data_IF_471181469421
#
_entry.id   IF_471181469421
#
_cell.length_a   1.000
_cell.length_b   1.000
_cell.length_c   1.000
_cell.angle_alpha   90.00
_cell.angle_beta   90.00
_cell.angle_gamma   90.00
#
_symmetry.space_group_name_H-M   'P 1'
#
loop_
_entity.id
_entity.type
_entity.pdbx_description
1 polymer ?
#
# COMPACT_ATOMS: atom_id res chain seq x y z
N UNK A 1 77.21 -40.08 31.03
CA UNK A 1 76.71 -41.66 31.06
C UNK A 1 75.38 -41.38 30.85
N UNK A 2 74.22 -41.26 29.94
CA UNK A 2 72.92 -41.65 30.73
C UNK A 2 71.93 -40.63 31.29
N UNK A 3 70.92 -40.12 30.72
CA UNK A 3 70.14 -40.21 29.24
C UNK A 3 68.93 -39.64 30.02
N UNK A 4 68.34 -38.93 29.13
CA UNK A 4 67.20 -38.63 28.20
C UNK A 4 65.45 -38.89 29.24
N UNK A 5 64.54 -37.96 28.99
CA UNK A 5 63.77 -37.69 27.88
C UNK A 5 62.59 -36.46 28.44
N UNK A 6 62.95 -35.20 28.04
CA UNK A 6 61.60 -34.68 28.02
C UNK A 6 60.81 -34.69 26.78
N UNK A 7 59.48 -35.26 26.65
CA UNK A 7 59.13 -35.13 25.31
C UNK A 7 57.94 -34.15 25.57
N UNK A 8 58.31 -33.33 24.89
CA UNK A 8 57.85 -32.28 24.23
C UNK A 8 57.02 -32.13 23.67
N UNK A 9 55.74 -32.14 23.33
CA UNK A 9 54.19 -32.31 22.80
C UNK A 9 53.52 -31.18 22.07
N UNK A 10 53.57 -31.08 21.13
CA UNK A 10 53.43 -29.81 19.84
C UNK A 10 51.27 -29.80 20.14
N UNK A 11 51.16 -28.47 19.73
CA UNK A 11 50.40 -27.85 19.42
C UNK A 11 48.86 -28.21 19.44
N UNK A 12 48.05 -27.39 19.68
CA UNK A 12 47.10 -26.88 18.88
C UNK A 12 46.56 -25.11 19.38
N UNK A 13 46.95 -23.92 19.00
CA UNK A 13 46.45 -22.80 19.15
C UNK A 13 45.11 -22.89 18.06
N UNK A 14 44.16 -23.30 18.79
CA UNK A 14 43.04 -22.66 17.81
C UNK A 14 42.47 -21.55 18.20
N UNK A 15 43.05 -20.36 17.44
CA UNK A 15 42.64 -19.12 16.58
C UNK A 15 41.18 -19.42 16.06
N UNK A 16 40.09 -19.47 16.65
CA UNK A 16 39.13 -19.55 15.82
C UNK A 16 38.33 -18.37 15.82
N UNK A 17 39.27 -17.16 14.75
CA UNK A 17 38.33 -16.02 14.35
C UNK A 17 37.62 -16.10 13.87
N UNK A 18 36.29 -15.58 14.85
CA UNK A 18 34.93 -15.58 13.90
C UNK A 18 35.25 -14.18 12.94
N UNK A 19 35.24 -14.01 11.93
CA UNK A 19 35.14 -13.18 11.09
C UNK A 19 33.47 -12.77 11.04
N UNK A 20 32.86 -11.93 12.12
CA UNK A 20 31.72 -11.58 12.09
C UNK A 20 31.91 -10.58 10.34
N UNK A 21 31.38 -11.36 10.19
CA UNK A 21 31.08 -10.21 8.44
C UNK A 21 30.02 -10.05 8.67
N UNK A 22 29.86 -8.51 9.39
CA UNK A 22 29.02 -7.82 9.97
C UNK A 22 27.86 -7.44 8.25
N UNK A 23 27.12 -8.18 8.37
CA UNK A 23 25.97 -7.95 6.80
C UNK A 23 25.27 -7.07 7.14
N UNK A 24 26.32 -5.20 6.94
CA UNK A 24 25.46 -4.38 6.52
C UNK A 24 24.19 -4.38 6.11
N UNK A 25 23.23 -4.47 6.72
CA UNK A 25 21.42 -4.95 5.85
C UNK A 25 21.75 -3.54 5.72
N UNK A 26 21.26 -2.96 4.67
CA UNK A 26 21.01 -1.57 4.15
C UNK A 26 19.75 -1.38 4.55
N UNK A 27 19.56 -0.20 5.50
CA UNK A 27 17.88 -0.29 6.04
C UNK A 27 17.55 0.28 5.22
N UNK A 28 15.91 -0.39 3.89
CA UNK A 28 15.51 -0.21 3.58
C UNK A 28 14.81 1.11 3.96
N UNK A 29 14.43 2.54 3.77
CA UNK A 29 12.98 3.09 4.01
C UNK A 29 12.20 2.77 3.52
N UNK A 30 10.92 2.70 4.36
CA UNK A 30 9.12 2.46 3.63
C UNK A 30 9.07 3.39 4.45
N UNK A 31 8.07 4.66 3.58
CA UNK A 31 6.66 5.42 4.15
C UNK A 31 5.45 4.99 2.87
N UNK A 32 4.55 4.87 3.71
CA UNK A 32 3.18 4.97 2.96
C UNK A 32 2.66 6.50 2.60
N UNK A 33 1.86 6.92 1.87
CA UNK A 33 1.10 7.87 2.10
C UNK A 33 -0.34 7.79 0.99
N UNK A 34 -1.21 8.74 1.29
CA UNK A 34 -1.99 8.60 0.80
C UNK A 34 -2.40 9.45 -0.02
N UNK A 35 -2.79 9.21 -1.58
CA UNK A 35 -3.29 9.99 -2.65
C UNK A 35 -4.26 11.74 -2.29
N UNK A 36 -3.38 12.57 -2.37
CA UNK A 36 -3.99 13.75 -2.35
C UNK A 36 -3.04 14.37 -0.71
N UNK A 37 -2.68 13.56 0.18
CA UNK A 37 -1.68 13.94 1.12
C UNK A 37 0.01 14.69 0.95
N UNK A 38 -0.02 14.97 2.05
CA UNK A 38 1.78 15.59 1.93
C UNK A 38 2.38 14.37 2.82
N UNK A 39 3.88 13.79 1.94
CA UNK A 39 5.10 13.08 2.45
C UNK A 39 6.08 13.88 2.45
N UNK A 40 6.85 13.50 3.38
CA UNK A 40 7.95 13.98 3.40
C UNK A 40 9.11 12.57 3.71
N UNK A 41 10.12 12.94 3.08
CA UNK A 41 10.93 11.44 2.43
C UNK A 41 12.41 12.09 2.63
N UNK A 42 12.74 11.46 4.24
CA UNK A 42 14.39 11.43 4.91
C UNK A 42 15.36 11.80 4.33
N UNK A 43 16.11 12.28 4.04
CA UNK A 43 17.83 12.14 3.39
C UNK A 43 18.61 11.68 4.39
N UNK A 44 19.70 10.88 4.37
CA UNK A 44 20.69 10.55 5.19
C UNK A 44 22.23 11.46 5.72
N UNK A 45 21.87 12.88 4.98
CA UNK A 45 22.50 14.29 5.78
C UNK A 45 22.03 15.36 5.82
N UNK A 46 22.79 15.91 6.83
CA UNK A 46 22.66 16.99 7.46
C UNK A 46 23.79 18.43 7.51
N UNK A 47 23.63 19.19 6.45
CA UNK A 47 24.80 19.95 5.90
C UNK A 47 25.07 21.30 7.25
N UNK A 48 26.24 20.92 7.19
CA UNK A 48 26.27 21.99 8.54
C UNK A 48 25.96 23.45 8.84
N UNK A 49 25.85 24.05 7.54
CA UNK A 49 25.29 25.64 7.45
C UNK A 49 23.99 25.34 6.13
N UNK A 50 23.22 26.80 6.23
CA UNK A 50 22.32 26.49 4.67
C UNK A 50 23.89 27.18 3.80
N UNK A 51 24.65 28.05 4.08
CA UNK A 51 25.53 28.54 3.34
C UNK A 51 26.50 27.09 2.41
N UNK A 52 26.56 26.31 3.51
CA UNK A 52 27.38 25.03 2.94
C UNK A 52 26.86 24.59 1.60
N UNK A 53 25.84 24.59 1.47
CA UNK A 53 25.46 24.19 -0.03
C UNK A 53 25.88 24.47 -1.27
N UNK A 54 26.51 25.50 -1.49
CA UNK A 54 27.60 25.80 -2.76
C UNK A 54 28.26 24.73 -2.77
N UNK A 55 28.73 23.82 -1.87
CA UNK A 55 29.98 23.07 -1.85
C UNK A 55 28.87 22.12 -2.08
N UNK A 56 27.88 21.25 -1.92
CA UNK A 56 27.39 20.32 -2.22
C UNK A 56 26.74 20.47 -3.72
N UNK A 57 26.48 19.14 -4.11
CA UNK A 57 25.53 18.50 -4.93
C UNK A 57 24.42 17.77 -4.14
N UNK A 58 22.82 17.80 -4.24
CA UNK A 58 22.38 17.52 -3.91
C UNK A 58 21.00 16.79 -4.60
N UNK A 59 21.07 15.69 -4.92
CA UNK A 59 19.46 14.72 -5.71
C UNK A 59 19.04 14.22 -4.85
N UNK A 60 17.28 14.27 -5.29
CA UNK A 60 16.71 13.06 -4.88
C UNK A 60 16.14 12.89 -6.27
N UNK A 61 16.20 11.93 -6.49
CA UNK A 61 16.00 10.86 -8.17
C UNK A 61 14.99 9.64 -7.88
N UNK A 62 14.50 9.45 -8.74
CA UNK A 62 13.78 7.98 -9.12
C UNK A 62 14.90 6.77 -9.54
N UNK A 63 14.74 5.72 -9.00
CA UNK A 63 15.37 4.72 -9.42
C UNK A 63 16.35 4.54 -11.30
N UNK A 64 15.11 5.37 -11.78
CA UNK A 64 14.96 5.06 -13.09
C UNK A 64 15.91 6.72 -13.49
N UNK A 65 16.40 7.72 -12.97
CA UNK A 65 17.19 8.71 -13.06
C UNK A 65 16.22 10.06 -13.15
N UNK A 66 14.70 10.03 -13.07
CA UNK A 66 13.93 11.15 -12.97
C UNK A 66 14.65 11.85 -11.96
N UNK A 67 14.86 12.92 -12.52
CA UNK A 67 15.30 14.30 -11.29
C UNK A 67 13.66 15.05 -11.02
N UNK A 68 13.69 14.42 -9.58
CA UNK A 68 12.86 15.29 -8.36
C UNK A 68 12.90 16.26 -8.34
N UNK A 69 13.98 16.45 -7.73
CA UNK A 69 14.53 18.10 -7.11
C UNK A 69 15.86 18.00 -7.21
N UNK A 70 16.77 19.11 -7.65
CA UNK A 70 18.15 18.77 -7.63
C UNK A 70 18.70 19.97 -7.37
N UNK A 71 20.10 20.35 -6.40
CA UNK A 71 20.93 21.24 -6.55
C UNK A 71 21.72 21.28 -6.38
N UNK A 72 22.26 22.32 -7.11
CA UNK A 72 24.43 22.46 -7.09
C UNK A 72 24.50 23.64 -7.17
N UNK A 73 25.60 24.01 -6.57
CA UNK A 73 26.32 24.84 -6.17
C UNK A 73 25.08 26.29 -5.68
N UNK A 74 24.33 25.62 -4.71
CA UNK A 74 23.59 26.73 -4.14
C UNK A 74 22.02 27.23 -5.20
N UNK A 75 22.20 26.79 -6.54
CA UNK A 75 21.02 26.77 -7.02
C UNK A 75 19.97 25.45 -7.66
N UNK A 76 19.26 25.75 -7.56
CA UNK A 76 18.01 24.66 -7.76
C UNK A 76 18.18 24.31 -9.19
N UNK A 77 18.27 22.89 -9.46
CA UNK A 77 18.07 22.56 -11.19
C UNK A 77 17.18 22.33 -11.87
N UNK A 78 17.04 22.06 -13.13
CA UNK A 78 15.57 21.43 -13.72
C UNK A 78 15.53 20.04 -13.45
N UNK A 79 14.23 20.05 -13.30
CA UNK A 79 13.28 19.34 -12.77
C UNK A 79 12.39 18.37 -13.76
N UNK A 80 12.03 16.88 -13.63
CA UNK A 80 11.13 16.52 -13.99
C UNK A 80 9.43 17.35 -13.73
N UNK A 81 8.82 17.20 -15.55
CA UNK A 81 7.67 18.03 -15.35
C UNK A 81 6.47 17.77 -14.32
N UNK A 82 6.69 16.73 -14.19
CA UNK A 82 5.83 15.50 -13.22
C UNK A 82 6.03 16.39 -12.06
N UNK A 83 7.11 16.64 -11.32
CA UNK A 83 7.33 16.82 -9.90
C UNK A 83 7.59 18.42 -9.90
N UNK A 84 7.44 19.22 -11.10
CA UNK A 84 7.37 20.63 -10.73
C UNK A 84 6.21 21.32 -10.15
N UNK A 85 6.41 22.77 -9.04
CA UNK A 85 5.49 23.13 -8.31
C UNK A 85 5.01 22.36 -7.30
N UNK A 86 5.29 20.57 -7.04
CA UNK A 86 4.84 19.60 -5.97
C UNK A 86 5.73 19.21 -5.45
N UNK A 87 7.09 19.52 -4.98
CA UNK A 87 8.06 19.01 -4.51
C UNK A 87 8.61 20.40 -3.94
N UNK A 88 9.16 20.29 -2.47
CA UNK A 88 10.42 21.16 -2.35
C UNK A 88 11.27 20.27 -1.11
N UNK A 89 12.60 21.05 -0.87
CA UNK A 89 13.42 20.42 0.00
C UNK A 89 13.72 20.98 0.86
N UNK A 90 13.99 20.45 2.00
CA UNK A 90 14.40 21.70 3.36
C UNK A 90 16.16 21.52 2.87
N UNK A 91 16.28 22.68 3.01
CA UNK A 91 17.90 22.75 2.72
C UNK A 91 18.84 22.79 3.29
N UNK A 92 18.81 22.33 4.94
CA UNK A 92 19.45 21.66 6.58
C UNK A 92 19.65 20.42 6.23
N UNK A 93 18.37 19.84 6.07
CA UNK A 93 18.14 18.10 6.53
C UNK A 93 17.66 17.25 5.24
N UNK A 94 18.24 18.41 3.87
CA UNK A 94 18.03 17.79 2.90
C UNK A 94 16.47 16.86 2.44
N UNK A 95 15.38 16.92 3.49
CA UNK A 95 14.67 16.58 3.29
C UNK A 95 13.37 16.59 2.14
N UNK A 96 12.78 15.86 1.48
CA UNK A 96 11.90 16.01 0.69
C UNK A 96 10.67 16.29 0.23
N UNK A 97 9.64 17.12 0.40
CA UNK A 97 8.18 16.93 0.26
C UNK A 97 7.78 16.74 -0.70
N UNK A 98 6.79 15.77 -0.84
CA UNK A 98 6.35 15.97 -2.12
C UNK A 98 4.37 16.19 -1.79
N UNK A 99 4.03 16.90 -2.59
CA UNK A 99 2.33 17.19 -2.28
C UNK A 99 1.79 17.65 -3.83
N UNK A 100 0.44 17.82 -3.59
CA UNK A 100 -0.16 16.43 -3.62
C UNK A 100 0.69 15.58 -3.84
N UNK A 101 0.15 14.15 -3.34
CA UNK A 101 0.89 12.67 -3.40
C UNK A 101 0.00 12.09 -4.43
N UNK A 102 0.10 11.85 -5.84
CA UNK A 102 -0.48 11.05 -7.07
C UNK A 102 0.10 10.04 -6.80
N UNK A 103 -0.83 8.72 -7.68
CA UNK A 103 -0.90 7.28 -7.42
C UNK A 103 0.50 7.18 -8.28
N UNK A 104 0.89 8.21 -9.39
CA UNK A 104 2.27 7.85 -10.08
C UNK A 104 3.12 8.05 -9.43
N UNK A 105 3.60 8.36 -8.41
CA UNK A 105 4.34 8.83 -7.48
C UNK A 105 5.11 7.71 -6.21
N UNK A 106 4.25 6.87 -6.15
CA UNK A 106 4.62 5.49 -5.93
C UNK A 106 5.67 4.69 -6.70
N UNK A 107 7.07 4.86 -6.19
CA UNK A 107 8.29 4.97 -6.47
C UNK A 107 9.41 4.61 -5.81
N UNK A 108 10.49 4.41 -6.46
CA UNK A 108 11.82 4.02 -5.25
C UNK A 108 12.50 5.50 -5.43
N UNK A 109 12.88 6.40 -4.51
CA UNK A 109 13.32 7.42 -4.54
C UNK A 109 14.74 7.11 -3.75
N UNK A 110 16.21 8.06 -4.76
CA UNK A 110 17.16 8.19 -3.88
C UNK A 110 17.87 9.29 -3.46
N UNK A 111 18.03 9.66 -2.62
CA UNK A 111 18.70 10.85 -1.90
C UNK A 111 20.37 10.90 -2.30
N UNK A 112 20.74 11.55 -3.22
CA UNK A 112 22.40 11.29 -3.20
C UNK A 112 22.64 12.73 -3.03
N UNK A 113 23.70 13.07 -2.14
CA UNK A 113 24.70 13.98 -1.28
C UNK A 113 25.95 13.83 -1.89
N UNK A 114 26.84 14.86 -2.82
CA UNK A 114 28.04 15.05 -3.19
C UNK A 114 28.84 15.99 -2.85
N UNK A 115 30.10 15.81 -1.55
CA UNK A 115 30.99 17.08 -1.25
C UNK A 115 31.88 17.78 -2.51
N UNK A 116 32.36 18.55 -2.46
CA UNK A 116 33.22 19.03 -2.84
C UNK A 116 34.40 18.96 -2.27
N UNK A 117 34.90 18.29 -2.41
CA UNK A 117 36.30 18.04 -1.57
C UNK A 117 37.72 18.16 -3.09
N UNK A 118 38.68 19.25 -2.88
CA UNK A 118 39.79 19.09 -3.61
C UNK A 118 39.84 19.11 -5.16
N UNK A 119 38.80 19.65 -5.19
CA UNK A 119 38.08 20.08 -6.79
C UNK A 119 36.99 18.64 -7.44
N UNK A 120 37.37 17.94 -6.55
CA UNK A 120 36.31 16.84 -7.07
C UNK A 120 35.15 17.09 -6.16
N UNK A 121 33.55 16.68 -7.06
CA UNK A 121 33.18 16.06 -5.46
C UNK A 121 32.88 14.72 -5.52
N UNK A 122 32.69 14.13 -4.14
CA UNK A 122 32.74 12.57 -4.00
C UNK A 122 31.34 12.56 -2.97
N UNK A 123 30.81 11.38 -3.08
CA UNK A 123 29.78 10.88 -2.48
C UNK A 123 29.53 11.09 -0.42
N UNK A 124 29.29 12.00 -0.17
CA UNK A 124 29.12 12.03 1.09
C UNK A 124 28.28 11.28 1.56
N UNK A 125 26.89 10.85 1.24
CA UNK A 125 25.80 9.69 1.63
C UNK A 125 24.83 9.72 0.52
N UNK A 126 24.15 8.47 0.37
CA UNK A 126 23.35 8.25 0.05
C UNK A 126 22.23 7.10 0.33
N UNK A 127 20.52 7.13 0.12
CA UNK A 127 20.00 7.15 0.88
C UNK A 127 18.78 6.67 0.04
N UNK A 128 18.16 5.69 -0.05
CA UNK A 128 16.87 4.84 -0.79
C UNK A 128 15.85 4.80 0.18
N UNK A 129 14.42 5.39 -0.32
CA UNK A 129 13.23 5.53 0.11
C UNK A 129 12.59 5.07 -0.76
N UNK A 130 11.33 3.95 -0.49
CA UNK A 130 10.29 2.78 -0.69
C UNK A 130 9.02 4.31 -0.68
N UNK A 131 8.49 4.53 -1.44
CA UNK A 131 7.34 5.63 -1.28
C UNK A 131 5.93 4.44 -1.70
N UNK A 132 5.09 3.76 -0.92
CA UNK A 132 4.25 3.47 -1.15
C UNK A 132 2.81 4.22 -1.11
N UNK A 133 2.21 4.24 -2.41
CA UNK A 133 0.54 5.24 -2.14
C UNK A 133 -0.25 4.15 -2.20
N UNK A 134 -1.25 4.82 -1.28
CA UNK A 134 -2.71 3.99 -1.24
C UNK A 134 -3.50 5.43 -1.65
N UNK A 135 -4.62 4.49 -2.05
CA UNK A 135 -5.42 5.45 -2.46
C UNK A 135 -7.16 4.74 -1.43
N UNK A 136 -7.83 5.47 -0.69
CA UNK A 136 -8.84 5.45 -0.61
C UNK A 136 -10.06 4.61 -1.10
N UNK A 137 -10.78 3.59 -0.64
CA UNK A 137 -11.85 3.25 -1.46
C UNK A 137 -13.18 3.77 -1.40
N UNK A 138 -14.13 4.20 -1.94
CA UNK A 138 -15.37 4.80 -1.91
C UNK A 138 -16.23 3.85 -0.22
N UNK A 139 -17.08 4.26 -0.35
CA UNK A 139 -17.78 3.74 1.36
C UNK A 139 -18.41 3.00 0.02
N UNK A 140 -18.39 1.65 0.55
CA UNK A 140 -19.33 0.24 -0.15
C UNK A 140 -20.78 0.46 -0.26
N UNK A 141 -21.38 0.37 -1.15
CA UNK A 141 -22.78 0.80 -1.71
C UNK A 141 -23.42 -0.98 -1.54
N UNK A 142 -24.13 -1.20 -1.01
CA UNK A 142 -24.44 -2.75 -1.02
C UNK A 142 -26.36 -2.02 -1.79
N UNK A 143 -26.55 -3.11 -2.97
CA UNK A 143 -27.99 -3.53 -2.89
C UNK A 143 -28.09 -4.48 -3.36
N UNK A 144 -29.59 -5.24 -3.25
CA UNK A 144 -30.25 -6.32 -3.37
C UNK A 144 -31.13 -6.51 -4.26
N UNK A 145 -31.51 -7.23 -5.55
CA UNK A 145 -32.04 -7.75 -6.53
C UNK A 145 -32.96 -8.35 -5.98
N UNK A 146 -33.89 -8.04 -4.94
CA UNK A 146 -35.56 -8.97 -4.42
C UNK A 146 -36.46 -9.03 -5.63
N UNK A 147 -36.82 -10.40 -5.98
CA UNK A 147 -37.71 -10.12 -6.50
C UNK A 147 -39.70 -9.55 -6.10
N UNK A 148 -40.20 -8.59 -6.85
CA UNK A 148 -41.12 -8.19 -6.27
C UNK A 148 -42.96 -9.11 -5.49
N UNK A 149 -42.55 -10.33 -5.72
CA UNK A 149 -43.55 -11.63 -6.45
C UNK A 149 -42.44 -12.43 -5.32
N UNK A 150 -41.40 -12.53 -4.50
CA UNK A 150 -41.00 -13.38 -3.70
C UNK A 150 -41.99 -13.44 -2.48
N UNK A 151 -42.08 -14.24 -2.21
CA UNK A 151 -42.74 -15.19 -1.14
C UNK A 151 -42.04 -16.62 -0.43
N UNK A 152 -41.92 -16.66 0.76
CA UNK A 152 -40.78 -17.75 1.18
C UNK A 152 -39.34 -17.74 0.97
N UNK A 153 -39.00 -18.75 0.85
CA UNK A 153 -37.08 -18.88 0.77
C UNK A 153 -37.56 -18.41 -0.88
N UNK A 154 -36.64 -17.00 -0.88
CA UNK A 154 -36.09 -16.55 -2.13
C UNK A 154 -34.54 -16.21 -2.27
N UNK A 155 -34.25 -17.00 -3.45
CA UNK A 155 -33.06 -16.53 -4.10
C UNK A 155 -32.91 -15.04 -4.65
N UNK A 156 -31.88 -14.30 -3.82
CA UNK A 156 -31.46 -13.01 -4.00
C UNK A 156 -30.18 -12.67 -4.03
N UNK A 157 -29.81 -11.90 -5.40
CA UNK A 157 -28.37 -11.79 -5.93
C UNK A 157 -28.10 -10.02 -5.33
N UNK A 158 -26.89 -10.20 -3.91
CA UNK A 158 -26.70 -9.38 -3.43
C UNK A 158 -25.57 -8.43 -4.17
N UNK A 159 -25.52 -7.37 -4.30
CA UNK A 159 -24.16 -6.84 -4.77
C UNK A 159 -23.71 -5.89 -4.05
N UNK A 160 -22.63 -5.51 -4.02
CA UNK A 160 -21.66 -5.04 -2.93
C UNK A 160 -20.44 -4.19 -3.93
N UNK A 161 -20.40 -2.70 -4.09
CA UNK A 161 -19.71 -1.69 -5.11
C UNK A 161 -19.13 -0.86 -4.21
N UNK A 162 -17.45 -0.53 -4.95
CA UNK A 162 -16.77 0.18 -4.10
C UNK A 162 -15.89 0.48 -5.07
N UNK A 163 -15.36 1.97 -5.13
CA UNK A 163 -14.27 2.46 -6.53
C UNK A 163 -13.15 3.45 -6.10
N UNK A 164 -12.16 3.51 -6.96
CA UNK A 164 -11.51 4.61 -6.72
C UNK A 164 -10.33 4.04 -5.98
N UNK A 165 -10.28 3.20 -5.49
CA UNK A 165 -8.96 2.55 -4.73
C UNK A 165 -7.86 2.16 -5.18
N UNK A 166 -6.62 1.67 -4.17
CA UNK A 166 -5.56 1.50 -4.33
C UNK A 166 -4.77 0.96 -3.06
N UNK A 167 -3.95 -0.14 -3.28
CA UNK A 167 -3.90 -1.07 -4.13
C UNK A 167 -5.28 -1.77 -4.41
N UNK A 168 -4.72 -3.34 -5.12
CA UNK A 168 -6.21 -4.10 -5.20
C UNK A 168 -6.75 -4.66 -3.90
N UNK A 169 -7.95 -4.61 -3.56
CA UNK A 169 -8.53 -4.94 -2.69
C UNK A 169 -9.01 -6.49 -2.09
N UNK A 170 -9.21 -6.64 -1.02
CA UNK A 170 -10.16 -7.66 -0.76
C UNK A 170 -11.57 -7.49 -0.47
N UNK A 171 -12.68 -8.62 -0.85
CA UNK A 171 -13.89 -8.30 -0.34
C UNK A 171 -14.13 -9.19 1.02
N UNK A 172 -14.56 -8.94 1.77
CA UNK A 172 -14.43 -9.83 3.55
C UNK A 172 -16.08 -9.17 3.51
N UNK A 173 -16.87 -10.39 4.10
CA UNK A 173 -18.22 -10.08 4.92
C UNK A 173 -18.95 -10.63 6.03
N UNK A 174 -19.57 -10.41 6.59
CA UNK A 174 -20.37 -11.13 7.37
C UNK A 174 -21.65 -10.97 7.17
N UNK A 175 -22.38 -12.39 7.36
CA UNK A 175 -23.85 -12.52 7.06
C UNK A 175 -24.13 -13.20 8.65
N UNK A 176 -25.11 -11.94 9.73
CA UNK A 176 -25.76 -12.89 11.03
C UNK A 176 -24.53 -13.16 11.43
N UNK A 177 -24.09 -12.63 11.58
CA UNK A 177 -22.90 -13.45 12.64
C UNK A 177 -21.42 -14.28 11.80
N UNK A 178 -21.38 -14.79 10.87
CA UNK A 178 -21.29 -15.47 10.23
C UNK A 178 -19.92 -14.75 8.79
N UNK A 179 -19.11 -15.74 8.35
CA UNK A 179 -18.23 -14.86 7.40
C UNK A 179 -19.00 -15.60 6.29
N UNK A 180 -19.02 -14.87 5.14
CA UNK A 180 -19.64 -14.91 3.88
C UNK A 180 -18.26 -14.78 2.91
N UNK A 181 -18.26 -15.59 1.89
CA UNK A 181 -17.29 -15.27 0.26
C UNK A 181 -18.02 -14.75 -0.62
N UNK A 182 -17.28 -14.05 -0.55
CA UNK A 182 -17.83 -12.95 -2.21
C UNK A 182 -17.32 -13.10 -3.33
N UNK A 183 -18.22 -13.46 -4.26
CA UNK A 183 -17.73 -13.64 -6.23
C UNK A 183 -16.77 -11.99 -6.33
N UNK A 184 -15.93 -12.06 -6.34
CA UNK A 184 -15.52 -10.79 -6.02
C UNK A 184 -15.11 -10.40 -7.37
N UNK A 185 -15.13 -9.57 -8.53
CA UNK A 185 -14.70 -8.77 -9.54
C UNK A 185 -14.10 -7.53 -8.99
N UNK A 186 -12.63 -7.27 -9.56
CA UNK A 186 -11.59 -6.18 -9.07
C UNK A 186 -11.47 -5.98 -10.54
N UNK A 187 -11.62 -5.03 -10.85
CA UNK A 187 -10.81 -4.02 -12.46
C UNK A 187 -10.28 -2.79 -12.07
N UNK A 188 -8.64 -2.61 -12.47
CA UNK A 188 -8.17 -1.66 -12.83
C UNK A 188 -8.81 -0.42 -13.45
N UNK A 189 -9.36 0.90 -13.59
CA UNK A 189 -9.33 1.38 -14.44
C UNK A 189 -8.31 2.32 -15.29
N UNK A 190 -8.31 2.90 -16.44
CA UNK A 190 -7.27 3.59 -17.04
C UNK A 190 -6.06 4.51 -15.91
N UNK A 191 -6.69 4.91 -14.96
CA UNK A 191 -5.93 5.44 -13.76
C UNK A 191 -5.02 4.32 -12.75
N UNK A 192 -4.98 3.10 -13.03
CA UNK A 192 -4.74 2.30 -12.45
C UNK A 192 -5.66 2.14 -10.67
N UNK A 193 -6.35 2.85 -10.75
CA UNK A 193 -7.36 2.69 -9.40
C UNK A 193 -8.06 1.78 -9.59
N UNK A 194 -8.90 1.23 -8.45
CA UNK A 194 -9.41 -0.13 -8.74
C UNK A 194 -10.80 -0.14 -8.23
N UNK A 195 -11.69 -0.55 -8.84
CA UNK A 195 -13.08 -0.39 -8.81
C UNK A 195 -13.49 -2.31 -8.70
N UNK A 196 -13.62 -2.60 -7.83
CA UNK A 196 -14.63 -3.60 -7.34
C UNK A 196 -16.46 -3.46 -7.14
N UNK A 197 -16.49 -4.99 -7.41
CA UNK A 197 -17.69 -5.43 -7.55
C UNK A 197 -18.11 -6.60 -7.00
N UNK A 198 -18.39 -7.09 -5.88
CA UNK A 198 -18.88 -8.11 -5.45
C UNK A 198 -19.53 -8.90 -4.77
N UNK A 199 -19.75 -10.20 -5.54
CA UNK A 199 -21.76 -10.58 -5.77
C UNK A 199 -21.54 -11.86 -4.34
N UNK A 200 -23.01 -11.88 -3.99
CA UNK A 200 -23.28 -13.15 -2.64
C UNK A 200 -24.66 -13.21 -3.63
N UNK A 201 -25.08 -14.86 -3.43
CA UNK A 201 -26.31 -15.36 -3.95
C UNK A 201 -26.32 -15.84 -2.74
N UNK A 202 -27.59 -15.67 -1.67
CA UNK A 202 -28.33 -16.01 -0.60
C UNK A 202 -29.50 -16.37 -0.72
N UNK A 203 -30.35 -17.34 0.17
CA UNK A 203 -31.71 -17.56 0.09
C UNK A 203 -32.27 -16.99 1.49
N UNK A 204 -33.30 -15.86 1.20
CA UNK A 204 -33.76 -14.88 2.08
C UNK A 204 -34.89 -15.81 2.68
N UNK A 205 -34.40 -16.35 3.54
CA UNK A 205 -35.59 -17.06 4.96
C UNK A 205 -36.12 -16.43 5.71
N UNK A 206 -34.95 -15.76 6.61
CA UNK A 206 -35.47 -15.26 7.97
C UNK A 206 -35.01 -13.79 7.21
N UNK A 207 -34.87 -12.58 8.49
CA UNK A 207 -34.30 -11.12 8.40
C UNK A 207 -32.67 -11.59 8.41
N UNK A 208 -32.14 -10.47 8.08
CA UNK A 208 -30.48 -10.77 7.33
C UNK A 208 -29.74 -9.58 7.39
N UNK A 209 -28.85 -9.64 8.52
CA UNK A 209 -28.06 -8.03 8.44
C UNK A 209 -26.63 -8.62 8.25
N UNK A 210 -26.31 -7.95 6.86
CA UNK A 210 -25.37 -8.35 6.28
C UNK A 210 -24.09 -7.20 6.09
N UNK A 211 -22.61 -7.23 6.60
CA UNK A 211 -21.27 -6.08 6.55
C UNK A 211 -20.88 -6.58 5.12
N UNK A 212 -20.70 -5.98 3.97
CA UNK A 212 -19.26 -5.89 3.12
C UNK A 212 -18.69 -4.88 3.67
N UNK A 213 -17.04 -5.14 3.68
CA UNK A 213 -16.06 -4.70 4.26
C UNK A 213 -14.92 -4.85 2.79
N UNK A 214 -14.54 -3.85 2.48
CA UNK A 214 -13.72 -3.56 1.32
C UNK A 214 -12.35 -3.70 2.05
N UNK A 215 -10.87 -4.23 1.66
CA UNK A 215 -9.85 -4.58 2.43
C UNK A 215 -8.88 -4.09 1.49
N UNK A 216 -7.59 -3.39 2.20
CA UNK A 216 -6.84 -2.76 1.50
C UNK A 216 -5.49 -2.11 1.84
N UNK A 217 -4.31 -2.78 1.89
CA UNK A 217 -2.99 -2.52 2.51
C UNK A 217 -3.72 -3.02 3.98
N UNK A 218 -3.46 -1.72 4.75
CA UNK A 218 -3.62 -1.60 6.32
C UNK A 218 -4.76 -1.40 6.40
N UNK A 219 -5.20 -0.73 5.46
CA UNK A 219 -7.18 -0.02 5.34
C UNK A 219 -8.24 -1.00 5.45
N UNK A 220 -9.26 -0.70 5.90
CA UNK A 220 -10.70 -0.96 5.81
C UNK A 220 -11.90 -0.01 5.21
N UNK A 221 -12.61 -0.02 4.47
CA UNK A 221 -14.20 0.50 4.63
C UNK A 221 -15.44 -0.17 4.26
N UNK A 222 -16.15 -0.41 5.20
CA UNK A 222 -17.50 -1.28 5.49
C UNK A 222 -18.70 0.05 5.17
N UNK A 223 -19.65 -1.45 4.65
CA UNK A 223 -20.85 -0.84 5.09
C UNK A 223 -21.76 -1.97 5.41
N UNK A 224 -23.50 -1.87 6.13
CA UNK A 224 -24.06 -2.91 6.37
C UNK A 224 -25.33 -2.71 5.95
N UNK A 225 -26.07 -3.63 5.27
CA UNK A 225 -27.00 -3.69 4.83
C UNK A 225 -27.84 -5.07 5.40
N UNK A 226 -28.97 -4.07 5.92
CA UNK A 226 -30.54 -5.40 6.21
C UNK A 226 -31.55 -5.28 5.18
N UNK A 227 -31.95 -6.66 5.20
CA UNK A 227 -33.12 -6.98 4.04
C UNK A 227 -34.08 -8.30 4.72
N UNK A 228 -35.10 -8.19 4.83
CA UNK A 228 -36.26 -8.42 5.29
C UNK A 228 -37.02 -9.38 4.52
N UNK A 229 -37.61 -10.38 4.87
CA UNK A 229 -37.83 -11.81 3.58
C UNK A 229 -39.93 -10.70 3.67
N UNK A 230 -40.44 -10.69 2.64
CA UNK A 230 -41.53 -10.39 2.90
C UNK A 230 -42.61 -11.42 3.50
N UNK A 231 -43.56 -10.95 4.39
CA UNK A 231 -44.61 -11.89 5.35
C UNK A 231 -45.34 -12.97 4.79
N UNK A 232 -45.44 -14.11 5.07
CA UNK A 232 -45.83 -15.03 4.12
C UNK A 232 -47.39 -15.29 4.02
N UNK A 233 -48.01 -14.22 5.46
CA UNK A 233 -49.54 -13.75 5.16
C UNK A 233 -49.61 -12.63 3.84
N UNK A 234 -49.27 -11.86 3.01
CA UNK A 234 -49.56 -11.28 2.31
C UNK A 234 -48.95 -11.71 0.84
N UNK A 235 -48.63 -13.33 0.89
CA UNK A 235 -48.38 -13.75 -0.15
C UNK A 235 -49.53 -13.86 -0.46
N UNK A 236 -49.78 -13.77 -2.05
CA UNK A 236 -50.87 -14.24 -2.97
C UNK A 236 -50.95 -15.71 -2.64
N UNK A 237 -52.17 -16.07 -2.54
CA UNK A 237 -52.09 -17.88 -2.48
C UNK A 237 -52.33 -18.13 -3.82
N UNK A 238 -51.71 -19.26 -4.17
CA UNK A 238 -51.63 -20.16 -5.18
C UNK A 238 -53.30 -20.41 -5.42
N UNK A 239 -53.82 -19.89 -6.41
CA UNK A 239 -54.61 -19.79 -7.31
C UNK A 239 -54.57 -21.72 -7.82
N UNK A 240 -55.16 -22.74 -6.65
CA UNK A 240 -55.13 -24.07 -6.88
C UNK A 240 -56.51 -24.23 -8.49
N UNK A 241 -55.61 -24.42 -9.45
CA UNK A 241 -56.22 -24.88 -10.69
C UNK A 241 -57.03 -25.90 -10.47
N UNK A 242 -58.51 -25.42 -10.25
CA UNK A 242 -59.45 -26.77 -10.09
C UNK A 242 -59.58 -27.76 -10.99
N UNK A 243 -59.52 -28.45 -11.10
CA UNK A 243 -59.91 -29.33 -12.06
C UNK A 243 -61.39 -29.73 -11.99
N UNK A 244 -61.97 -28.76 -12.34
CA UNK A 244 -63.65 -29.37 -12.71
C UNK A 244 -63.37 -29.85 -14.17
N UNK A 245 -64.36 -30.84 -14.45
CA UNK A 245 -64.92 -31.94 -15.45
C UNK A 245 -64.11 -32.99 -15.41
N UNK A 246 -64.47 -34.42 -15.29
CA UNK A 246 -66.16 -34.38 -15.51
C UNK A 246 -66.79 -35.71 -15.44
#
# INVERSE_FOLDING_TARGET
>A
MWSGLALKNWFWQGLFVLHFTSLVFAQEITLKAKVGDSVLLPCCYKLPSLQALFKYRVYWQTKNSDVVIAYSKGTLLRTDAKYENRTKMDLQNLTMSIFPVKLSDNDIYECIVQELENGAYKLACDVTVVLAVVADFSKPVISADVPKDACGSTEVMVNCSSHGGFPKPRVSGILNNMSVDWQTKAAASENSLYNVTAKLQLNLTEDIVLTCTIEYDDFKVSSNYSLTPRPEKLCPRAMALGHSRK
#
